data_IF_228293852011
#
_entry.id   IF_228293852011
#
_cell.length_a   1.000
_cell.length_b   1.000
_cell.length_c   1.000
_cell.angle_alpha   90.00
_cell.angle_beta   90.00
_cell.angle_gamma   90.00
#
_symmetry.space_group_name_H-M   'P 1'
#
loop_
_entity.id
_entity.type
_entity.pdbx_description
1 polymer ?
#
# COMPACT_ATOMS: atom_id res chain seq x y z
N UNK A 1 -3.49 -27.06 13.43
CA UNK A 1 -2.59 -25.80 13.53
C UNK A 1 -1.52 -25.88 12.43
N UNK A 2 -1.67 -25.28 11.35
CA UNK A 2 -0.50 -25.62 10.19
C UNK A 2 -0.20 -24.14 10.35
N UNK A 3 1.41 -24.64 10.62
CA UNK A 3 1.83 -22.88 10.05
C UNK A 3 2.67 -22.30 8.77
N UNK A 4 1.75 -21.28 8.92
CA UNK A 4 1.79 -20.72 7.29
C UNK A 4 3.37 -20.28 7.14
N UNK A 5 4.20 -21.09 6.42
CA UNK A 5 5.52 -21.11 5.92
C UNK A 5 5.26 -19.36 5.30
N UNK A 6 5.78 -18.47 5.07
CA UNK A 6 5.89 -17.47 4.58
C UNK A 6 7.08 -17.57 3.12
N UNK A 7 7.08 -17.17 2.33
CA UNK A 7 8.34 -17.12 1.16
C UNK A 7 9.58 -16.59 1.75
N UNK A 8 10.30 -18.23 1.81
CA UNK A 8 11.91 -18.22 1.91
C UNK A 8 12.43 -17.29 1.03
N UNK A 9 13.48 -16.42 2.05
CA UNK A 9 14.01 -15.36 1.22
C UNK A 9 15.33 -16.22 -0.01
N UNK A 10 15.73 -15.63 -0.68
CA UNK A 10 16.96 -16.44 -1.71
C UNK A 10 18.06 -17.03 -0.66
N UNK A 11 18.54 -18.25 -1.21
CA UNK A 11 19.77 -18.40 -0.83
C UNK A 11 20.77 -17.98 -1.96
N UNK A 12 21.52 -17.38 -1.39
CA UNK A 12 22.70 -16.83 -2.33
C UNK A 12 24.02 -17.95 -2.35
N UNK A 13 23.80 -18.50 -3.64
CA UNK A 13 24.81 -18.96 -4.51
C UNK A 13 24.19 -20.09 -5.74
N UNK A 14 22.73 -19.89 -6.22
CA UNK A 14 22.36 -20.11 -7.54
C UNK A 14 22.57 -19.72 -8.65
N UNK A 15 23.03 -20.56 -9.93
CA UNK A 15 23.78 -19.98 -10.81
C UNK A 15 22.31 -18.89 -11.77
N UNK A 16 22.03 -17.89 -11.88
CA UNK A 16 21.06 -17.29 -12.78
C UNK A 16 21.33 -17.31 -14.41
N UNK A 17 20.08 -18.14 -14.98
CA UNK A 17 20.74 -19.25 -16.29
C UNK A 17 19.34 -18.03 -16.83
N UNK A 18 19.60 -17.94 -18.16
CA UNK A 18 18.76 -17.71 -19.52
C UNK A 18 17.82 -19.26 -19.91
N UNK A 19 16.33 -18.69 -19.91
CA UNK A 19 15.23 -19.72 -20.74
C UNK A 19 14.88 -19.13 -21.82
N UNK A 20 14.65 -20.01 -23.16
CA UNK A 20 14.34 -19.18 -24.00
C UNK A 20 13.60 -20.47 -24.92
N UNK A 21 12.18 -19.87 -25.14
CA UNK A 21 11.27 -21.17 -25.98
C UNK A 21 10.04 -20.63 -26.24
N UNK A 22 9.18 -21.09 -27.14
CA UNK A 22 7.77 -21.13 -26.97
C UNK A 22 6.93 -21.60 -26.04
N UNK A 23 5.88 -20.49 -25.75
CA UNK A 23 4.94 -21.32 -24.85
C UNK A 23 4.23 -21.81 -25.35
N UNK A 24 3.88 -23.29 -24.79
CA UNK A 24 3.11 -24.26 -25.49
C UNK A 24 2.03 -24.00 -25.00
N UNK A 25 1.71 -23.95 -23.49
CA UNK A 25 0.45 -23.69 -23.08
C UNK A 25 0.56 -22.36 -21.19
N UNK A 26 -0.44 -21.58 -21.10
CA UNK A 26 -0.74 -21.30 -20.38
C UNK A 26 -1.31 -21.62 -19.27
N UNK A 27 -0.65 -22.46 -18.28
CA UNK A 27 -1.62 -23.44 -17.21
C UNK A 27 -2.48 -22.52 -16.09
N UNK A 28 -1.89 -21.28 -16.02
CA UNK A 28 -2.16 -20.41 -15.07
C UNK A 28 -2.28 -18.86 -15.66
N UNK A 29 -2.35 -17.79 -15.33
CA UNK A 29 -2.07 -16.63 -15.45
C UNK A 29 -3.62 -15.58 -14.57
N UNK A 30 -2.67 -15.14 -13.59
CA UNK A 30 -3.47 -13.92 -12.84
C UNK A 30 -3.45 -12.82 -13.45
N UNK A 31 -4.97 -12.16 -13.83
CA UNK A 31 -4.63 -10.67 -14.77
C UNK A 31 -4.76 -9.73 -13.57
N UNK A 32 -4.55 -10.05 -12.42
CA UNK A 32 -4.59 -8.64 -11.36
C UNK A 32 -3.16 -8.93 -10.74
N UNK A 33 -2.22 -10.10 -10.90
CA UNK A 33 -0.69 -9.79 -10.17
C UNK A 33 -0.19 -9.91 -11.46
N UNK A 34 -0.09 -10.38 -12.39
CA UNK A 34 0.79 -10.63 -13.78
C UNK A 34 1.37 -12.11 -13.29
N UNK A 35 1.17 -13.30 -12.49
CA UNK A 35 1.51 -14.04 -11.89
C UNK A 35 1.44 -14.87 -13.03
N UNK A 36 2.06 -16.09 -13.73
CA UNK A 36 1.93 -16.88 -14.67
C UNK A 36 2.95 -18.25 -14.32
N UNK A 37 1.55 -19.45 -14.85
CA UNK A 37 2.66 -20.44 -14.78
C UNK A 37 2.32 -21.17 -16.20
N UNK A 38 3.30 -21.40 -16.74
CA UNK A 38 3.44 -21.21 -18.56
C UNK A 38 4.32 -23.10 -18.52
N UNK A 39 3.57 -23.45 -19.75
CA UNK A 39 4.18 -24.91 -19.76
C UNK A 39 5.47 -24.29 -21.41
N UNK A 40 6.36 -24.58 -21.28
CA UNK A 40 7.44 -23.64 -22.51
C UNK A 40 8.18 -24.57 -22.94
N UNK A 41 8.28 -25.01 -24.28
CA UNK A 41 9.11 -25.83 -25.11
C UNK A 41 10.34 -24.89 -25.13
N UNK A 42 11.18 -24.97 -24.08
CA UNK A 42 12.74 -24.53 -24.24
C UNK A 42 13.52 -25.48 -25.35
N UNK A 43 14.23 -23.88 -26.03
CA UNK A 43 15.61 -24.51 -26.67
C UNK A 43 16.93 -25.87 -26.05
N UNK A 44 16.45 -26.99 -26.79
CA UNK A 44 17.84 -27.83 -26.55
C UNK A 44 16.88 -28.74 -25.59
N UNK A 45 15.50 -28.46 -25.10
CA UNK A 45 14.82 -29.59 -23.56
C UNK A 45 13.62 -30.37 -24.69
N UNK A 46 13.65 -31.41 -24.80
CA UNK A 46 12.34 -32.37 -25.07
C UNK A 46 10.99 -31.88 -24.55
N UNK A 47 11.70 -32.19 -23.38
CA UNK A 47 10.05 -32.12 -22.46
C UNK A 47 9.92 -30.36 -22.36
N UNK A 48 8.59 -30.13 -21.93
CA UNK A 48 7.96 -29.06 -21.58
C UNK A 48 8.69 -28.53 -20.11
N UNK A 49 9.27 -27.47 -20.33
CA UNK A 49 9.79 -26.62 -18.77
C UNK A 49 8.97 -26.07 -18.32
N UNK A 50 7.96 -26.18 -16.97
CA UNK A 50 7.24 -25.39 -15.82
C UNK A 50 7.87 -24.18 -15.83
N UNK A 51 7.75 -23.01 -16.34
CA UNK A 51 8.25 -21.23 -15.43
C UNK A 51 7.47 -20.86 -15.05
N UNK A 52 7.69 -20.43 -14.44
CA UNK A 52 6.93 -19.50 -13.12
C UNK A 52 7.73 -17.95 -13.00
N UNK A 53 6.44 -17.04 -13.87
CA UNK A 53 7.04 -15.62 -13.51
C UNK A 53 5.79 -14.53 -13.82
N UNK A 54 5.93 -13.60 -13.89
CA UNK A 54 5.36 -12.45 -14.20
C UNK A 54 5.35 -11.70 -15.77
N UNK A 55 4.24 -12.11 -15.83
CA UNK A 55 3.94 -11.62 -17.55
C UNK A 55 2.92 -10.84 -17.27
N UNK A 56 2.50 -9.64 -17.70
CA UNK A 56 1.62 -8.57 -17.85
C UNK A 56 0.63 -9.13 -18.62
N UNK A 57 0.62 -9.82 -19.87
CA UNK A 57 -0.31 -10.42 -20.47
C UNK A 57 0.48 -11.52 -21.26
N UNK A 58 0.22 -12.74 -21.30
CA UNK A 58 1.15 -14.12 -22.14
C UNK A 58 0.30 -15.23 -22.60
N UNK A 59 0.47 -14.79 -24.08
CA UNK A 59 -0.49 -15.70 -24.93
C UNK A 59 0.44 -17.18 -24.93
N UNK A 60 -0.27 -18.56 -25.26
CA UNK A 60 0.29 -20.12 -25.99
C UNK A 60 0.52 -19.20 -27.42
N UNK A 61 1.75 -19.77 -28.28
CA UNK A 61 2.34 -19.11 -29.23
C UNK A 61 3.35 -18.71 -29.12
N UNK A 62 3.40 -17.23 -27.63
CA UNK A 62 4.48 -16.71 -27.96
C UNK A 62 6.25 -16.91 -27.81
N UNK A 63 6.99 -16.38 -28.01
CA UNK A 63 8.23 -16.76 -27.68
C UNK A 63 8.71 -16.03 -26.24
N UNK A 64 9.13 -16.89 -25.50
CA UNK A 64 9.95 -15.65 -24.19
C UNK A 64 11.16 -16.02 -24.02
N UNK A 65 11.74 -15.31 -23.15
CA UNK A 65 12.63 -15.28 -22.91
C UNK A 65 12.77 -14.78 -21.35
N UNK A 66 13.82 -15.84 -20.85
CA UNK A 66 13.28 -16.07 -19.29
C UNK A 66 14.79 -15.99 -18.62
N UNK A 67 15.10 -15.37 -17.38
CA UNK A 67 16.40 -15.20 -16.58
C UNK A 67 15.92 -15.41 -15.01
N UNK A 68 16.52 -16.27 -14.68
CA UNK A 68 16.18 -16.78 -13.15
C UNK A 68 16.95 -18.12 -12.61
N UNK A 69 15.75 -18.77 -12.07
CA UNK A 69 16.69 -19.35 -11.52
C UNK A 69 15.49 -21.07 -11.48
N UNK A 70 16.51 -21.77 -11.68
CA UNK A 70 15.71 -23.75 -10.94
C UNK A 70 15.29 -23.42 -9.84
N UNK A 71 14.11 -23.94 -9.61
CA UNK A 71 13.97 -24.44 -8.15
C UNK A 71 12.89 -25.59 -7.99
N UNK A 72 12.81 -26.26 -7.18
CA UNK A 72 11.95 -27.55 -7.00
C UNK A 72 11.05 -27.54 -6.04
N UNK A 73 10.05 -27.42 -6.04
CA UNK A 73 8.55 -27.32 -5.84
C UNK A 73 8.02 -28.62 -5.42
N UNK A 74 7.91 -29.04 -3.63
CA UNK A 74 7.13 -30.27 -3.03
C UNK A 74 6.07 -30.92 -3.85
N UNK A 75 5.17 -30.35 -4.40
CA UNK A 75 4.14 -30.46 -5.14
C UNK A 75 4.08 -30.04 -6.76
N UNK A 76 4.98 -29.42 -7.12
CA UNK A 76 4.62 -29.35 -8.38
C UNK A 76 6.22 -29.42 -9.57
N UNK A 77 7.13 -30.34 -8.57
CA UNK A 77 8.24 -30.80 -9.03
C UNK A 77 9.84 -29.34 -9.82
N UNK A 78 10.19 -30.15 -10.40
CA UNK A 78 11.30 -28.93 -11.07
C UNK A 78 10.78 -27.83 -11.63
N UNK A 79 10.83 -27.07 -11.47
CA UNK A 79 10.40 -25.46 -12.30
C UNK A 79 11.65 -24.13 -12.56
N UNK A 80 11.62 -23.84 -13.57
CA UNK A 80 12.00 -22.59 -13.65
C UNK A 80 11.98 -21.31 -13.05
N UNK A 81 11.93 -20.57 -11.80
CA UNK A 81 11.18 -19.45 -11.43
C UNK A 81 12.43 -18.17 -12.13
N UNK A 82 11.19 -17.55 -13.46
CA UNK A 82 11.94 -16.51 -14.08
C UNK A 82 11.40 -14.85 -12.61
N UNK A 83 13.21 -14.31 -12.52
CA UNK A 83 12.58 -13.08 -12.26
C UNK A 83 12.62 -12.12 -13.00
N UNK A 84 13.29 -12.88 -14.21
CA UNK A 84 12.92 -11.54 -15.44
C UNK A 84 12.04 -12.36 -16.34
N UNK A 85 11.01 -11.71 -16.99
CA UNK A 85 10.61 -12.88 -18.26
C UNK A 85 10.00 -11.52 -18.99
N UNK A 86 10.45 -11.97 -20.76
CA UNK A 86 10.65 -10.98 -21.71
C UNK A 86 9.34 -11.66 -22.70
N UNK A 87 8.51 -11.39 -23.41
CA UNK A 87 7.66 -12.20 -24.33
C UNK A 87 7.83 -11.27 -25.71
N UNK A 88 7.61 -11.73 -26.76
CA UNK A 88 7.59 -11.43 -27.99
C UNK A 88 6.58 -12.37 -28.95
N UNK A 89 5.75 -11.37 -29.65
CA UNK A 89 4.52 -11.94 -30.67
C UNK A 89 5.10 -13.44 -31.38
N UNK A 90 4.42 -14.41 -31.61
CA UNK A 90 4.75 -15.40 -32.55
C UNK A 90 4.88 -14.93 -33.64
N UNK A 91 6.03 -15.15 -34.92
CA UNK A 91 6.55 -15.23 -35.88
C UNK A 91 5.81 -16.05 -37.25
N UNK A 92 6.08 -17.37 -36.36
CA UNK A 92 5.44 -18.82 -36.96
C UNK A 92 4.12 -19.28 -37.49
N UNK A 93 3.50 -19.50 -38.03
CA UNK A 93 2.23 -19.87 -38.40
C UNK A 93 1.49 -20.49 -37.77
N UNK A 94 2.11 -21.65 -36.87
CA UNK A 94 1.77 -22.42 -35.75
C UNK A 94 1.66 -22.05 -34.59
N UNK A 95 2.48 -20.81 -34.09
CA UNK A 95 2.30 -19.89 -33.18
C UNK A 95 1.38 -18.82 -32.84
N UNK A 96 1.17 -18.11 -34.26
CA UNK A 96 0.22 -17.44 -34.50
C UNK A 96 -1.29 -18.12 -33.99
N UNK A 97 -1.29 -18.98 -34.79
CA UNK A 97 -2.36 -19.92 -34.34
C UNK A 97 -2.83 -20.18 -33.29
N UNK A 98 -1.78 -20.79 -32.31
CA UNK A 98 -2.00 -20.92 -30.74
C UNK A 98 -2.40 -19.91 -30.23
N UNK A 99 -1.84 -18.39 -31.11
CA UNK A 99 -1.78 -17.67 -29.94
C UNK A 99 -3.45 -16.62 -30.28
N UNK A 100 -4.11 -16.74 -31.85
CA UNK A 100 -5.67 -16.45 -32.30
C UNK A 100 -6.21 -17.71 -31.11
N UNK A 101 -5.74 -18.61 -31.21
CA UNK A 101 -7.07 -19.63 -30.00
C UNK A 101 -7.16 -19.76 -28.73
N UNK A 102 -5.86 -19.25 -27.88
CA UNK A 102 -5.63 -18.91 -26.50
C UNK A 102 -6.69 -18.44 -26.18
N UNK A 103 -7.64 -17.79 -26.43
CA UNK A 103 -8.86 -17.15 -25.91
C UNK A 103 -8.95 -15.41 -25.32
N UNK A 104 -7.39 -14.88 -25.85
CA UNK A 104 -7.10 -13.85 -25.90
C UNK A 104 -7.87 -13.08 -26.42
N UNK A 105 -8.76 -13.17 -27.94
CA UNK A 105 -8.96 -12.69 -28.65
C UNK A 105 -10.61 -12.83 -28.86
N UNK A 106 -11.60 -11.89 -28.41
CA UNK A 106 -12.86 -12.48 -28.35
C UNK A 106 -13.57 -13.30 -29.65
N UNK A 107 -13.71 -13.68 -29.93
CA UNK A 107 -14.52 -14.66 -31.04
C UNK A 107 -13.52 -15.64 -31.86
N UNK A 108 -12.37 -15.69 -31.38
CA UNK A 108 -11.42 -16.53 -32.20
C UNK A 108 -11.44 -18.19 -31.11
N UNK A 109 -12.05 -19.21 -31.66
CA UNK A 109 -11.66 -20.41 -31.20
C UNK A 109 -10.69 -21.11 -32.41
N UNK A 110 -10.09 -22.03 -31.50
CA UNK A 110 -9.27 -22.67 -32.33
C UNK A 110 -9.38 -23.28 -33.74
N UNK A 111 -10.97 -23.79 -34.06
CA UNK A 111 -11.13 -23.93 -35.33
C UNK A 111 -10.90 -22.57 -36.32
N UNK A 112 -11.32 -21.53 -35.95
CA UNK A 112 -11.55 -20.13 -36.82
C UNK A 112 -9.51 -19.81 -36.40
N UNK A 113 -9.00 -19.82 -36.06
CA UNK A 113 -7.84 -19.41 -35.57
C UNK A 113 -7.12 -20.38 -36.78
N UNK A 114 -7.20 -21.53 -37.16
CA UNK A 114 -6.74 -22.29 -37.96
C UNK A 114 -7.08 -22.22 -39.61
N UNK A 115 -8.59 -21.56 -39.41
CA UNK A 115 -8.47 -21.06 -40.94
C UNK A 115 -8.16 -19.51 -41.13
N UNK A 116 -7.99 -18.90 -40.07
CA UNK A 116 -7.30 -17.49 -40.61
C UNK A 116 -5.58 -17.89 -41.23
N UNK A 117 -4.94 -18.78 -39.94
CA UNK A 117 -4.06 -18.54 -40.62
C UNK A 117 -3.47 -19.38 -41.58
N UNK A 118 -4.69 -20.55 -42.17
CA UNK A 118 -4.61 -21.11 -43.66
C UNK A 118 -4.75 -20.35 -44.67
N UNK A 119 -5.09 -18.78 -44.50
CA UNK A 119 -5.26 -17.63 -45.21
C UNK A 119 -4.15 -16.92 -45.55
N UNK A 120 -3.66 -16.55 -44.47
CA UNK A 120 -3.03 -15.30 -44.08
C UNK A 120 -1.48 -15.89 -43.87
N UNK A 121 -1.58 -16.64 -43.04
CA UNK A 121 0.36 -17.47 -42.59
C UNK A 121 0.79 -17.02 -41.80
N UNK A 122 1.92 -16.32 -41.78
CA UNK A 122 2.66 -15.55 -40.75
C UNK A 122 2.57 -14.17 -41.13
N UNK A 123 1.11 -13.35 -42.26
CA UNK A 123 1.15 -12.08 -42.18
C UNK A 123 -0.30 -11.84 -41.56
N UNK A 124 -0.75 -13.24 -40.73
CA UNK A 124 -2.26 -12.49 -39.96
C UNK A 124 -2.22 -11.24 -39.70
N UNK A 125 -1.16 -11.19 -38.39
CA UNK A 125 -0.89 -9.46 -37.66
C UNK A 125 -1.09 -8.60 -38.62
N UNK A 126 -0.40 -8.51 -39.57
CA UNK A 126 -0.35 -7.66 -40.61
C UNK A 126 -1.63 -7.36 -41.14
N UNK A 127 -2.50 -8.09 -41.68
CA UNK A 127 -3.84 -7.97 -42.12
C UNK A 127 -4.63 -7.62 -41.15
N UNK A 128 -4.63 -8.17 -40.05
CA UNK A 128 -5.61 -7.79 -39.32
C UNK A 128 -5.24 -6.35 -38.30
N UNK A 129 -4.43 -5.36 -38.69
CA UNK A 129 -3.91 -4.05 -38.55
C UNK A 129 -4.16 -3.62 -39.87
N UNK A 130 -2.99 -3.53 -40.95
CA UNK A 130 -3.56 -2.95 -42.12
C UNK A 130 -4.56 -3.47 -43.09
N UNK A 131 -5.00 -4.50 -42.93
CA UNK A 131 -5.79 -4.90 -44.04
C UNK A 131 -6.97 -5.43 -43.46
N UNK A 132 -8.04 -5.05 -42.37
CA UNK A 132 -9.12 -5.98 -41.73
C UNK A 132 -10.28 -5.64 -42.33
N UNK A 133 -10.22 -5.45 -43.49
CA UNK A 133 -11.28 -6.06 -44.61
C UNK A 133 -11.21 -7.63 -45.26
N UNK A 134 -9.83 -7.82 -45.53
CA UNK A 134 -9.40 -9.09 -45.68
C UNK A 134 -9.74 -9.99 -44.80
N UNK A 135 -10.11 -10.24 -43.53
CA UNK A 135 -10.82 -11.13 -42.51
C UNK A 135 -12.21 -11.78 -43.33
N UNK A 136 -13.09 -11.14 -44.09
CA UNK A 136 -14.16 -11.24 -44.46
C UNK A 136 -13.86 -12.47 -45.16
N UNK A 137 -12.39 -12.22 -45.99
CA UNK A 137 -11.75 -13.46 -46.85
C UNK A 137 -12.14 -14.86 -46.10
N UNK A 138 -11.75 -15.07 -44.98
CA UNK A 138 -11.82 -16.41 -44.04
C UNK A 138 -13.29 -16.84 -43.92
N UNK A 139 -13.36 -18.20 -44.74
CA UNK A 139 -14.98 -18.71 -44.43
C UNK A 139 -15.14 -19.02 -42.89
N UNK A 140 -16.63 -17.96 -42.69
CA UNK A 140 -17.06 -18.01 -41.01
C UNK A 140 -17.04 -16.68 -41.01
N UNK A 141 -15.86 -15.90 -41.17
CA UNK A 141 -16.03 -14.60 -40.49
C UNK A 141 -17.15 -13.63 -41.58
N UNK A 142 -17.75 -13.31 -40.92
CA UNK A 142 -18.48 -12.11 -41.46
C UNK A 142 -18.24 -10.38 -40.79
N UNK A 143 -18.91 -9.19 -40.95
CA UNK A 143 -18.66 -8.03 -40.90
C UNK A 143 -18.68 -7.93 -39.22
N UNK A 144 -19.69 -8.13 -38.72
CA UNK A 144 -19.79 -8.01 -37.08
C UNK A 144 -18.49 -9.19 -36.65
N UNK A 145 -18.07 -9.98 -37.26
CA UNK A 145 -16.81 -11.25 -36.52
C UNK A 145 -15.79 -10.73 -36.38
N UNK A 146 -15.51 -9.93 -37.84
CA UNK A 146 -14.38 -8.85 -38.20
C UNK A 146 -14.28 -7.63 -37.57
N UNK A 147 -15.07 -6.76 -37.35
CA UNK A 147 -14.90 -5.85 -36.30
C UNK A 147 -14.50 -6.14 -35.11
N UNK A 148 -15.11 -7.30 -34.42
CA UNK A 148 -15.23 -7.38 -33.24
C UNK A 148 -13.55 -7.97 -33.00
N UNK A 149 -12.92 -9.03 -33.91
CA UNK A 149 -11.64 -9.23 -34.45
C UNK A 149 -10.61 -8.11 -34.14
N UNK A 150 -11.02 -7.15 -34.66
CA UNK A 150 -10.08 -6.12 -35.23
C UNK A 150 -10.39 -4.71 -33.67
N UNK A 151 -11.38 -4.73 -33.15
CA UNK A 151 -11.59 -4.08 -31.73
C UNK A 151 -10.74 -5.27 -30.99
N UNK A 152 -10.86 -6.33 -30.28
CA UNK A 152 -10.09 -7.02 -29.69
C UNK A 152 -8.69 -7.20 -29.89
N UNK A 153 -8.20 -6.99 -31.16
CA UNK A 153 -6.87 -7.34 -31.35
C UNK A 153 -6.13 -5.65 -31.21
N UNK A 154 -7.09 -4.66 -31.60
CA UNK A 154 -6.62 -3.02 -30.56
C UNK A 154 -6.35 -2.88 -29.54
N UNK A 155 -7.38 -3.27 -28.77
CA UNK A 155 -7.09 -3.02 -27.38
C UNK A 155 -6.34 -4.10 -26.36
N UNK A 156 -5.97 -5.01 -27.16
CA UNK A 156 -4.80 -6.03 -26.76
C UNK A 156 -3.50 -5.47 -27.08
N UNK A 157 -3.47 -4.84 -28.26
CA UNK A 157 -1.95 -4.32 -28.87
C UNK A 157 -1.84 -3.03 -27.62
N UNK A 158 -3.30 -2.36 -27.47
CA UNK A 158 -2.86 -1.28 -26.27
C UNK A 158 -2.31 -1.57 -24.82
N UNK A 159 -2.57 -2.09 -24.54
CA UNK A 159 -1.99 -3.09 -23.09
C UNK A 159 -0.97 -3.41 -23.20
N UNK A 160 -0.50 -4.22 -24.69
CA UNK A 160 0.80 -4.44 -24.44
C UNK A 160 1.48 -3.38 -24.24
N UNK A 161 1.31 -2.23 -25.26
CA UNK A 161 2.18 -1.32 -25.51
C UNK A 161 2.38 -0.32 -23.90
N UNK A 162 1.34 -0.16 -23.39
CA UNK A 162 1.44 0.40 -21.70
C UNK A 162 2.37 -0.73 -20.83
N UNK A 163 2.20 -2.02 -21.07
CA UNK A 163 2.65 -2.88 -20.24
C UNK A 163 4.29 -2.53 -20.53
N UNK A 164 5.11 -2.75 -22.01
CA UNK A 164 6.25 -2.22 -22.09
C UNK A 164 6.51 -0.66 -21.75
N UNK A 165 6.18 0.29 -21.83
CA UNK A 165 6.13 1.39 -21.97
C UNK A 165 6.73 1.27 -19.74
N UNK A 166 5.88 0.83 -19.12
CA UNK A 166 5.98 0.64 -17.79
C UNK A 166 7.20 -0.04 -17.31
N UNK A 167 7.47 -1.15 -18.01
CA UNK A 167 9.02 -2.37 -18.09
C UNK A 167 9.93 -1.36 -18.52
N UNK A 168 10.21 -1.02 -19.58
CA UNK A 168 10.91 0.35 -20.06
C UNK A 168 11.96 1.44 -19.25
N UNK A 169 10.54 1.78 -18.26
CA UNK A 169 10.50 2.88 -17.32
C UNK A 169 11.01 2.02 -15.82
N UNK A 170 11.16 1.22 -16.18
CA UNK A 170 11.38 0.61 -14.55
C UNK A 170 10.09 -0.03 -13.30
N UNK A 171 9.25 -0.25 -14.04
CA UNK A 171 8.04 -0.41 -13.26
C UNK A 171 8.31 -2.29 -13.30
N UNK A 172 7.85 -2.51 -12.10
CA UNK A 172 8.01 -4.69 -12.45
C UNK A 172 6.59 -4.48 -12.35
N UNK A 173 6.50 -5.99 -13.29
CA UNK A 173 4.85 -6.54 -13.95
C UNK A 173 4.17 -6.68 -12.60
N UNK A 174 4.16 -6.65 -11.49
CA UNK A 174 2.82 -6.47 -10.27
C UNK A 174 2.61 -5.01 -9.94
N UNK A 175 3.57 -4.03 -10.27
CA UNK A 175 3.30 -2.60 -9.90
C UNK A 175 2.36 -2.42 -11.44
N UNK A 176 3.17 -2.53 -12.40
CA UNK A 176 2.43 -2.03 -13.86
C UNK A 176 1.23 -2.80 -14.10
N UNK A 177 0.57 -4.12 -13.70
CA UNK A 177 -0.70 -4.24 -13.82
C UNK A 177 -1.58 -3.46 -12.99
N UNK A 178 -0.97 -3.20 -11.60
CA UNK A 178 -1.98 -2.05 -10.69
C UNK A 178 -1.95 -0.88 -11.15
N UNK A 179 -1.32 -0.30 -12.10
CA UNK A 179 -1.30 0.59 -12.67
C UNK A 179 -2.51 0.84 -13.73
N UNK A 180 -2.31 -0.07 -14.52
CA UNK A 180 -3.22 -0.66 -15.84
C UNK A 180 -4.78 -0.72 -15.31
N UNK A 181 -4.75 -1.45 -14.43
CA UNK A 181 -6.07 -1.61 -13.37
C UNK A 181 -6.94 -0.41 -12.82
N UNK A 182 -5.65 0.19 -12.54
CA UNK A 182 -6.45 2.37 -11.50
C UNK A 182 -6.58 3.04 -12.94
N UNK A 183 -5.95 3.15 -14.12
CA UNK A 183 -6.36 4.35 -14.98
C UNK A 183 -6.49 3.98 -16.05
N UNK A 184 -6.38 2.44 -17.19
CA UNK A 184 -6.36 1.62 -18.00
C UNK A 184 -5.22 1.94 -19.02
N UNK A 185 -6.19 2.93 -19.95
CA UNK A 185 -5.28 3.55 -21.25
C UNK A 185 -4.84 4.62 -20.85
N UNK A 186 -5.04 5.47 -19.82
CA UNK A 186 -4.48 6.91 -19.58
C UNK A 186 -3.26 6.63 -18.62
N UNK A 187 -2.32 5.13 -18.55
CA UNK A 187 -1.64 4.55 -17.53
C UNK A 187 0.06 5.47 -18.18
N UNK A 188 0.00 5.48 -19.45
CA UNK A 188 1.04 5.93 -19.89
C UNK A 188 1.05 7.95 -19.49
N UNK A 189 -0.46 8.37 -19.47
CA UNK A 189 -0.54 9.78 -19.60
C UNK A 189 -0.56 10.33 -18.19
N UNK A 190 -0.68 9.37 -17.49
CA UNK A 190 -0.72 10.09 -16.06
C UNK A 190 0.86 9.96 -15.63
N UNK A 191 1.24 8.42 -16.27
CA UNK A 191 2.57 8.41 -15.87
C UNK A 191 3.61 9.73 -16.39
N UNK A 192 3.09 10.00 -17.56
CA UNK A 192 4.45 11.36 -18.54
C UNK A 192 3.62 12.58 -17.64
N UNK A 193 2.48 12.93 -17.15
CA UNK A 193 1.94 14.22 -17.05
C UNK A 193 2.37 14.74 -15.60
N UNK A 194 1.73 13.58 -14.33
CA UNK A 194 2.37 13.23 -12.95
C UNK A 194 2.74 11.80 -12.45
N UNK A 195 3.92 11.64 -13.02
CA UNK A 195 4.44 10.35 -12.11
C UNK A 195 4.06 10.34 -10.91
N UNK A 196 4.18 11.40 -9.79
CA UNK A 196 4.02 11.09 -8.38
C UNK A 196 2.33 10.65 -8.02
N UNK A 197 1.42 10.69 -9.09
CA UNK A 197 0.14 10.67 -8.86
C UNK A 197 -0.23 8.85 -8.33
N UNK A 198 0.91 8.40 -9.11
CA UNK A 198 1.59 6.60 -8.97
C UNK A 198 1.40 6.19 -7.20
N UNK A 199 2.27 7.38 -6.38
CA UNK A 199 2.43 7.19 -5.16
C UNK A 199 1.15 7.00 -4.03
N UNK A 200 -0.22 8.30 -4.29
CA UNK A 200 -1.43 8.09 -4.16
C UNK A 200 -2.26 7.63 -4.51
N UNK A 201 -2.59 7.07 -5.69
CA UNK A 201 -3.04 6.15 -6.16
C UNK A 201 -3.10 4.72 -6.06
N UNK A 202 -1.77 4.36 -6.06
CA UNK A 202 -1.27 2.77 -6.14
C UNK A 202 -0.64 2.28 -4.96
N UNK A 203 -1.57 1.47 -4.35
CA UNK A 203 -1.21 1.09 -3.11
C UNK A 203 0.10 0.52 -3.48
N UNK A 204 1.49 0.29 -2.95
CA UNK A 204 2.41 0.08 -2.99
C UNK A 204 3.42 0.49 -3.57
N UNK A 205 3.32 1.61 -4.35
CA UNK A 205 4.86 2.70 -5.51
C UNK A 205 4.30 3.84 -4.30
N UNK A 206 5.30 3.56 -3.67
CA UNK A 206 5.64 4.92 -2.57
C UNK A 206 6.45 6.06 -3.51
N UNK A 207 6.04 7.10 -3.03
CA UNK A 207 7.37 8.56 -2.99
C UNK A 207 8.31 8.20 -3.69
N UNK A 208 9.38 7.25 -3.49
CA UNK A 208 10.66 7.09 -3.91
C UNK A 208 10.56 6.08 -5.24
N UNK A 209 10.07 5.47 -5.24
CA UNK A 209 9.23 4.25 -6.76
C UNK A 209 8.79 5.39 -7.56
N UNK A 210 7.93 6.31 -7.05
CA UNK A 210 7.59 7.43 -7.80
C UNK A 210 8.45 8.13 -8.38
N UNK A 211 9.13 8.45 -7.33
CA UNK A 211 10.27 9.59 -8.09
C UNK A 211 11.44 8.61 -8.86
N UNK A 212 12.08 7.49 -8.65
CA UNK A 212 13.02 6.76 -9.62
C UNK A 212 11.51 6.61 -10.74
N UNK A 213 10.90 6.50 -10.81
CA UNK A 213 9.78 6.53 -12.61
C UNK A 213 9.87 7.77 -13.08
N UNK A 214 9.77 8.59 -12.19
CA UNK A 214 9.99 10.22 -13.02
C UNK A 214 11.30 10.26 -13.75
N UNK A 215 12.20 10.07 -12.79
CA UNK A 215 13.83 10.32 -13.46
C UNK A 215 13.74 9.63 -14.59
N UNK A 216 13.55 8.64 -14.61
CA UNK A 216 13.72 7.92 -16.15
C UNK A 216 12.91 8.40 -17.08
N UNK A 217 12.08 8.71 -17.02
CA UNK A 217 11.30 9.42 -17.77
C UNK A 217 11.61 11.15 -18.20
N UNK A 218 13.01 11.48 -17.54
CA UNK A 218 13.35 12.65 -18.23
C UNK A 218 13.16 13.90 -17.32
N UNK A 219 12.01 13.70 -16.30
CA UNK A 219 11.48 14.66 -15.29
C UNK A 219 12.63 15.55 -14.70
N UNK A 220 12.77 16.93 -14.78
CA UNK A 220 13.93 17.28 -14.33
C UNK A 220 13.75 17.68 -12.26
N UNK A 221 15.08 17.94 -11.61
CA UNK A 221 15.37 17.64 -10.29
C UNK A 221 14.68 19.03 -9.74
N UNK A 222 14.02 20.10 -10.28
CA UNK A 222 13.18 20.86 -9.91
C UNK A 222 12.12 21.03 -10.42
N UNK A 223 11.36 19.94 -11.15
CA UNK A 223 10.07 19.98 -11.65
C UNK A 223 9.14 20.18 -10.10
N UNK A 224 8.00 21.07 -10.91
CA UNK A 224 6.84 21.98 -9.37
C UNK A 224 6.33 20.32 -8.94
N UNK A 225 6.06 19.19 -9.62
CA UNK A 225 5.25 18.32 -8.81
C UNK A 225 5.93 17.32 -8.38
N UNK A 226 7.94 17.31 -8.84
CA UNK A 226 8.24 16.60 -7.74
C UNK A 226 8.68 17.08 -6.43
N UNK A 227 8.78 18.49 -6.72
CA UNK A 227 9.44 19.21 -5.36
C UNK A 227 7.98 18.82 -4.59
N UNK A 228 6.59 19.33 -5.27
CA UNK A 228 5.19 19.09 -4.08
C UNK A 228 5.08 17.82 -3.32
N UNK A 229 5.63 16.69 -4.23
CA UNK A 229 5.61 15.73 -4.04
C UNK A 229 6.75 15.38 -2.72
N UNK A 230 7.69 15.91 -3.07
CA UNK A 230 8.85 15.27 -2.53
C UNK A 230 8.48 16.04 -0.53
N UNK A 231 8.05 17.27 -0.77
CA UNK A 231 7.34 18.24 0.40
C UNK A 231 6.50 17.28 1.61
N UNK A 232 5.60 16.66 1.12
CA UNK A 232 4.52 15.97 1.29
C UNK A 232 5.12 14.85 1.97
N UNK A 233 5.52 13.95 1.16
CA UNK A 233 6.35 12.67 1.43
C UNK A 233 7.85 12.79 2.78
N UNK A 234 8.07 14.33 2.60
CA UNK A 234 8.80 14.30 3.83
C UNK A 234 8.35 14.66 4.89
N UNK A 235 6.75 15.43 5.56
CA UNK A 235 6.36 15.77 6.17
C UNK A 235 5.37 14.32 6.39
N UNK A 236 5.31 13.41 5.74
CA UNK A 236 4.45 12.19 5.79
C UNK A 236 5.39 11.29 7.02
N UNK A 237 6.83 11.08 6.38
CA UNK A 237 7.65 10.34 6.92
C UNK A 237 8.07 11.19 8.57
N UNK A 238 8.03 12.58 8.58
CA UNK A 238 8.42 12.68 10.19
C UNK A 238 6.96 12.68 11.03
N UNK A 239 5.94 12.08 10.23
CA UNK A 239 4.95 12.09 11.15
C UNK A 239 5.05 10.44 11.60
N UNK A 240 5.44 9.62 10.73
CA UNK A 240 5.47 7.99 11.07
C UNK A 240 6.85 8.00 12.16
N UNK A 241 7.61 9.10 12.37
CA UNK A 241 8.40 9.18 13.18
C UNK A 241 7.70 10.23 14.42
N UNK A 242 6.47 10.03 14.56
CA UNK A 242 6.20 10.64 15.77
C UNK A 242 5.40 11.85 16.01
N UNK A 243 5.76 12.31 14.84
CA UNK A 243 5.71 14.18 14.62
C UNK A 243 4.14 14.75 14.46
N UNK A 244 3.84 15.54 14.82
CA UNK A 244 2.16 15.77 14.47
C UNK A 244 2.39 16.82 13.54
N UNK A 245 3.04 17.82 13.72
CA UNK A 245 2.98 18.58 12.80
C UNK A 245 4.72 18.92 12.85
N UNK A 246 5.75 20.19 11.33
CA UNK A 246 6.66 20.08 11.79
C UNK A 246 6.72 21.99 11.51
N UNK A 247 7.51 22.57 12.16
CA UNK A 247 8.31 24.38 11.25
C UNK A 247 8.67 23.78 10.07
N UNK A 248 8.46 25.08 9.47
CA UNK A 248 8.87 25.66 8.01
C UNK A 248 10.05 25.22 7.73
N UNK A 249 11.02 25.26 8.86
CA UNK A 249 12.54 25.23 8.05
C UNK A 249 12.81 23.90 8.83
N UNK A 250 12.16 23.35 9.81
CA UNK A 250 12.62 21.89 9.51
C UNK A 250 12.51 21.13 8.57
N UNK A 251 11.04 20.91 8.21
CA UNK A 251 10.07 20.64 7.05
C UNK A 251 11.38 20.33 5.34
N UNK A 252 11.37 22.19 5.59
CA UNK A 252 12.62 22.74 4.43
C UNK A 252 14.04 21.72 4.26
N UNK A 253 14.68 22.13 5.49
CA UNK A 253 15.75 20.83 5.84
C UNK A 253 15.61 19.16 5.20
N UNK A 254 14.74 18.90 5.83
CA UNK A 254 14.15 17.18 5.13
C UNK A 254 13.41 17.12 3.93
N UNK A 255 13.14 18.55 3.28
CA UNK A 255 12.97 18.00 2.13
C UNK A 255 13.62 18.35 0.85
N UNK A 256 15.04 19.14 1.42
CA UNK A 256 16.05 19.49 0.71
C UNK A 256 17.30 18.22 0.88
N UNK A 257 17.49 17.79 2.21
CA UNK A 257 17.91 16.49 2.26
C UNK A 257 17.47 15.26 0.92
N UNK A 258 15.90 15.59 1.15
CA UNK A 258 15.24 14.14 0.15
C UNK A 258 15.34 14.37 -1.13
N UNK A 259 15.05 15.58 -1.62
CA UNK A 259 15.06 16.24 -2.99
C UNK A 259 16.32 16.68 -3.71
N UNK A 260 17.21 17.31 -2.89
CA UNK A 260 19.02 17.46 -3.43
C UNK A 260 18.56 18.41 -4.38
N UNK A 261 17.77 19.83 -4.01
CA UNK A 261 17.29 20.59 -4.57
C UNK A 261 17.78 22.19 -3.66
N UNK A 262 17.64 23.41 -3.97
CA UNK A 262 17.97 24.95 -3.26
C UNK A 262 16.57 25.08 -2.07
N UNK A 263 17.04 25.42 -1.26
CA UNK A 263 16.60 25.14 -0.32
C UNK A 263 15.06 26.50 -0.46
N UNK A 264 15.25 27.68 -1.56
CA UNK A 264 14.27 28.34 -1.92
C UNK A 264 13.22 27.79 -2.89
N UNK A 265 13.65 26.85 -3.86
CA UNK A 265 12.33 25.81 -4.39
C UNK A 265 11.83 25.16 -3.48
N UNK A 266 11.79 24.29 -2.59
CA UNK A 266 11.64 24.23 -1.40
C UNK A 266 10.62 24.84 -0.83
N UNK A 267 10.88 25.95 -0.43
CA UNK A 267 9.65 27.23 0.15
C UNK A 267 8.98 27.25 -0.82
N UNK A 268 9.06 27.84 -1.65
CA UNK A 268 7.89 27.76 -2.86
C UNK A 268 7.13 26.67 -3.25
N UNK A 269 7.71 25.42 -2.87
CA UNK A 269 7.06 24.15 -2.92
C UNK A 269 6.07 23.63 -1.94
N UNK A 270 6.53 24.50 -0.60
CA UNK A 270 5.98 23.98 0.54
C UNK A 270 4.56 25.31 0.78
N UNK A 271 4.72 26.13 -0.12
CA UNK A 271 3.85 27.24 -0.30
C UNK A 271 2.28 26.95 -1.25
N UNK A 272 2.92 26.26 -1.80
CA UNK A 272 2.17 25.59 -3.25
C UNK A 272 1.45 24.36 -2.77
N UNK A 273 1.95 23.67 -1.83
CA UNK A 273 1.24 22.51 -1.31
C UNK A 273 0.43 22.73 0.01
N UNK A 274 0.11 23.81 0.45
CA UNK A 274 -0.81 24.16 1.04
C UNK A 274 -2.37 24.71 0.36
N UNK A 275 -1.63 25.10 -0.81
CA UNK A 275 -3.11 25.20 -1.49
C UNK A 275 -3.59 23.81 -2.04
N UNK A 276 -2.90 23.06 -2.19
CA UNK A 276 -3.91 21.80 -2.08
C UNK A 276 -4.57 21.31 -1.00
N UNK A 277 -5.26 20.20 -0.73
CA UNK A 277 -6.23 19.84 0.38
C UNK A 277 -5.74 18.72 1.17
N UNK A 278 -4.52 18.37 1.47
CA UNK A 278 -3.99 17.12 2.25
C UNK A 278 -2.81 17.53 3.39
N UNK A 279 -2.25 18.87 3.30
CA UNK A 279 -1.53 19.92 4.18
C UNK A 279 -2.18 21.21 4.57
N UNK A 280 -2.03 21.24 6.10
CA UNK A 280 -2.62 22.58 6.15
C UNK A 280 -1.30 23.43 7.30
N UNK A 281 -1.38 24.48 7.60
CA UNK A 281 -0.48 25.50 8.49
C UNK A 281 -1.27 25.96 9.53
N UNK A 282 -0.64 26.03 10.78
CA UNK A 282 -1.13 26.36 11.96
C UNK A 282 -0.03 26.83 12.63
N UNK A 283 0.23 27.95 13.66
CA UNK A 283 0.84 28.43 14.77
C UNK A 283 0.93 28.02 15.91
N UNK A 284 1.82 27.35 15.94
CA UNK A 284 2.41 26.77 17.29
C UNK A 284 3.45 27.63 17.80
N UNK A 285 3.46 28.23 19.42
CA UNK A 285 4.25 28.19 20.14
C UNK A 285 4.25 30.01 18.89
N UNK A 286 3.89 30.29 18.27
CA UNK A 286 4.44 31.42 17.23
C UNK A 286 5.22 31.84 16.19
N UNK A 287 5.27 29.94 15.99
CA UNK A 287 5.74 29.09 14.57
C UNK A 287 4.85 29.15 13.73
N UNK A 288 4.97 28.97 12.25
CA UNK A 288 4.09 28.51 11.33
C UNK A 288 4.70 26.64 11.05
N UNK A 289 3.58 25.62 11.83
CA UNK A 289 3.95 24.94 11.34
C UNK A 289 2.87 24.15 10.50
N UNK A 290 3.58 23.22 9.83
CA UNK A 290 2.42 22.03 8.72
C UNK A 290 2.53 21.05 9.49
N UNK A 291 0.81 20.57 9.03
CA UNK A 291 0.72 19.46 9.10
C UNK A 291 -0.27 18.57 8.15
N UNK A 292 -0.42 17.25 8.42
CA UNK A 292 -1.50 16.48 7.75
C UNK A 292 -2.83 16.80 8.03
N UNK A 293 -3.69 16.98 7.53
CA UNK A 293 -5.25 17.39 7.91
C UNK A 293 -5.71 16.82 8.45
N UNK A 294 -5.65 15.37 8.27
CA UNK A 294 -5.99 14.38 9.00
C UNK A 294 -5.64 14.60 10.49
N UNK A 295 -4.30 14.63 10.70
CA UNK A 295 -3.60 14.67 11.89
C UNK A 295 -3.82 15.91 12.63
N UNK A 296 -4.03 17.01 12.12
CA UNK A 296 -4.42 18.16 12.37
C UNK A 296 -5.64 18.64 13.14
N UNK A 297 -7.07 17.87 12.33
CA UNK A 297 -8.00 17.67 12.80
C UNK A 297 -7.91 17.00 14.15
N UNK A 298 -7.42 15.53 13.90
CA UNK A 298 -7.37 14.84 15.51
C UNK A 298 -6.88 15.94 16.46
N UNK A 299 -5.90 16.34 16.46
CA UNK A 299 -5.38 17.04 17.51
C UNK A 299 -6.15 18.14 17.91
N UNK A 300 -6.99 19.08 17.23
CA UNK A 300 -7.70 20.19 17.43
C UNK A 300 -9.25 19.14 18.21
N UNK A 301 -9.90 18.66 17.48
CA UNK A 301 -10.82 17.47 18.33
C UNK A 301 -10.20 16.65 19.55
N UNK A 302 -9.19 16.55 19.76
CA UNK A 302 -8.38 16.40 20.83
C UNK A 302 -8.38 17.42 22.20
N UNK A 303 -8.33 18.18 21.69
CA UNK A 303 -7.93 19.53 22.04
C UNK A 303 -9.19 19.77 22.78
N UNK A 304 -10.45 20.32 21.76
CA UNK A 304 -11.48 20.71 22.22
C UNK A 304 -11.95 19.75 23.16
N UNK A 305 -12.01 18.81 22.35
CA UNK A 305 -12.62 17.63 23.86
C UNK A 305 -12.22 17.49 25.41
N UNK A 306 -11.10 18.05 25.70
CA UNK A 306 -10.21 17.95 26.73
C UNK A 306 -10.78 19.27 27.51
N UNK A 307 -10.84 20.21 26.55
CA UNK A 307 -11.10 21.58 27.62
C UNK A 307 -12.81 20.99 27.77
N UNK A 308 -13.71 20.78 27.19
CA UNK A 308 -15.17 20.59 27.34
C UNK A 308 -14.62 19.77 28.45
N UNK A 309 -14.08 18.17 28.40
CA UNK A 309 -14.40 17.52 29.80
C UNK A 309 -13.48 18.34 31.17
N UNK A 310 -12.70 18.97 31.17
CA UNK A 310 -11.93 20.16 32.15
C UNK A 310 -13.25 20.98 32.71
N UNK A 311 -14.10 21.37 32.04
CA UNK A 311 -14.95 22.36 32.12
C UNK A 311 -15.95 22.06 33.23
N UNK A 312 -16.44 22.47 34.03
CA UNK A 312 -17.66 22.48 34.97
C UNK A 312 -17.07 21.39 36.02
N UNK A 313 -18.07 21.28 36.80
CA UNK A 313 -17.87 20.17 38.21
C UNK A 313 -18.10 19.30 37.77
N UNK A 314 -17.39 18.28 38.42
CA UNK A 314 -17.46 16.55 38.67
C UNK A 314 -18.60 15.87 38.76
N UNK A 315 -18.74 15.00 38.16
CA UNK A 315 -20.48 14.08 38.21
C UNK A 315 -21.05 13.39 39.12
N UNK A 316 -20.19 14.01 40.34
CA UNK A 316 -20.52 13.12 41.55
C UNK A 316 -20.54 14.58 42.70
N UNK A 317 -21.23 14.02 43.90
CA UNK A 317 -21.54 15.52 45.07
C UNK A 317 -20.45 15.18 45.58
N UNK A 318 -20.57 16.27 46.36
CA UNK A 318 -19.42 17.12 47.38
C UNK A 318 -18.87 16.07 48.29
N UNK A 319 -17.63 15.54 48.22
CA UNK A 319 -16.84 14.77 49.04
C UNK A 319 -15.77 15.28 50.14
N UNK A 320 -16.16 15.54 51.25
CA UNK A 320 -15.39 16.01 52.81
C UNK A 320 -14.41 14.80 52.81
N UNK A 321 -12.99 15.33 52.07
CA UNK A 321 -11.47 14.16 52.21
C UNK A 321 -11.18 14.25 53.60
N UNK A 322 -11.80 14.86 54.73
CA UNK A 322 -11.24 14.77 55.87
C UNK A 322 -12.01 13.46 56.65
N UNK A 323 -12.87 13.19 56.30
CA UNK A 323 -13.99 12.57 56.81
C UNK A 323 -13.86 11.11 55.85
N UNK A 324 -13.40 11.35 54.40
CA UNK A 324 -13.29 10.10 53.60
C UNK A 324 -12.07 9.35 53.62
N UNK A 325 -10.77 10.34 53.83
CA UNK A 325 -9.40 9.51 54.38
C UNK A 325 -9.51 8.64 55.56
N UNK A 326 -9.91 8.71 56.65
CA UNK A 326 -9.88 7.62 58.12
C UNK A 326 -10.59 6.33 57.84
N UNK A 327 -11.85 6.55 57.05
CA UNK A 327 -12.43 5.67 56.11
C UNK A 327 -11.53 4.32 55.01
N UNK A 328 -11.38 5.46 53.84
CA UNK A 328 -10.72 4.56 53.20
C UNK A 328 -8.90 4.13 53.36
N UNK A 329 -8.39 4.73 54.17
CA UNK A 329 -7.07 4.03 54.88
C UNK A 329 -7.77 3.07 55.64
N UNK A 330 -8.38 2.90 56.34
CA UNK A 330 -8.83 1.95 57.43
C UNK A 330 -9.71 0.58 56.31
N UNK A 331 -10.42 0.95 54.54
CA UNK A 331 -10.61 -0.12 54.26
C UNK A 331 -9.32 -0.49 53.37
N UNK A 332 -8.38 0.25 52.88
CA UNK A 332 -7.36 -0.58 52.07
C UNK A 332 -6.20 -0.99 53.18
N UNK A 333 -6.25 -0.63 54.46
CA UNK A 333 -4.90 -0.96 55.24
C UNK A 333 -3.77 -0.15 54.94
N UNK A 334 -3.74 1.36 54.56
CA UNK A 334 -2.46 1.72 53.68
C UNK A 334 -2.63 3.27 54.03
N UNK A 335 -1.82 3.60 54.70
CA UNK A 335 -1.94 5.44 55.15
C UNK A 335 -1.58 5.99 53.94
N UNK A 336 -1.66 7.20 53.29
CA UNK A 336 -1.59 7.93 52.43
C UNK A 336 -0.71 8.69 52.80
N UNK A 337 0.28 9.08 51.40
CA UNK A 337 1.10 10.20 51.84
C UNK A 337 0.74 11.54 51.63
N UNK A 338 1.53 12.27 51.88
CA UNK A 338 1.02 13.99 51.70
C UNK A 338 0.62 13.59 50.19
N UNK A 339 1.77 14.01 49.01
CA UNK A 339 1.30 13.87 47.52
C UNK A 339 0.28 12.72 47.01
N UNK A 340 -0.21 12.09 48.22
CA UNK A 340 -1.42 11.07 47.27
C UNK A 340 -2.24 11.32 48.16
N UNK A 341 -2.55 11.91 49.54
CA UNK A 341 -3.68 12.93 50.12
C UNK A 341 -3.99 14.01 48.89
N UNK A 342 -2.76 14.82 48.26
CA UNK A 342 -3.47 15.90 47.57
C UNK A 342 -3.48 15.93 45.56
N UNK A 343 -3.12 14.94 45.44
CA UNK A 343 -3.77 13.31 44.54
C UNK A 343 -5.13 13.36 44.21
N UNK A 344 -5.64 12.70 45.77
CA UNK A 344 -7.17 11.75 45.96
C UNK A 344 -7.81 13.61 45.77
N UNK A 345 -7.14 14.83 46.42
CA UNK A 345 -7.78 15.89 46.70
C UNK A 345 -8.22 16.59 45.10
N UNK A 346 -7.57 16.84 44.67
CA UNK A 346 -7.32 16.84 43.02
C UNK A 346 -8.24 16.43 42.20
N UNK A 347 -8.33 15.06 41.95
CA UNK A 347 -8.57 14.09 41.61
C UNK A 347 -10.54 14.46 42.04
N UNK A 348 -10.63 14.38 43.61
CA UNK A 348 -12.65 14.47 43.69
C UNK A 348 -12.63 15.83 43.54
N UNK A 349 -12.10 16.52 42.91
CA UNK A 349 -12.58 18.52 42.84
C UNK A 349 -12.47 19.08 41.58
N UNK A 350 -11.95 18.10 40.73
CA UNK A 350 -11.76 17.96 39.12
C UNK A 350 -11.94 16.62 38.14
N UNK A 351 -12.89 17.70 37.22
CA UNK A 351 -13.88 17.02 36.33
C UNK A 351 -12.78 16.36 35.57
N UNK A 352 -11.75 16.85 34.92
CA UNK A 352 -10.50 15.78 34.57
C UNK A 352 -9.24 16.00 35.08
N UNK A 353 -8.68 14.91 35.18
CA UNK A 353 -7.40 15.04 36.50
C UNK A 353 -6.32 14.11 35.24
N UNK A 354 -5.16 14.53 35.51
CA UNK A 354 -3.89 13.66 35.07
C UNK A 354 -2.83 13.99 36.01
N UNK A 355 -2.68 12.35 36.80
CA UNK A 355 -2.12 12.06 37.71
C UNK A 355 -0.44 11.17 37.20
N UNK A 356 0.63 11.84 37.41
CA UNK A 356 1.51 11.44 36.36
C UNK A 356 2.75 11.15 37.63
N UNK A 357 3.56 10.31 37.52
CA UNK A 357 4.65 10.10 38.75
C UNK A 357 5.99 8.61 38.15
N UNK A 358 6.56 8.74 38.82
CA UNK A 358 7.77 7.62 38.59
C UNK A 358 7.15 6.21 38.44
N UNK A 359 8.08 4.95 38.76
CA UNK A 359 7.69 3.70 38.98
C UNK A 359 7.94 3.94 40.73
N UNK A 360 6.90 3.21 41.36
CA UNK A 360 7.15 2.68 42.75
C UNK A 360 6.35 4.08 43.68
N UNK A 361 6.14 5.36 43.18
CA UNK A 361 5.35 6.24 43.77
C UNK A 361 4.11 5.97 44.65
N UNK A 362 3.45 4.82 44.39
CA UNK A 362 2.22 4.79 44.92
C UNK A 362 0.93 5.08 44.01
N UNK A 363 1.19 5.64 42.60
CA UNK A 363 -0.02 6.18 41.81
C UNK A 363 -1.00 5.00 42.54
N UNK A 364 -0.98 3.74 41.86
CA UNK A 364 -1.86 2.75 42.11
C UNK A 364 -2.91 2.72 43.56
N UNK A 365 -2.08 2.85 44.58
CA UNK A 365 -2.75 2.92 46.13
C UNK A 365 -3.90 4.41 46.15
N UNK A 366 -3.12 4.99 45.18
CA UNK A 366 -3.64 6.63 45.07
C UNK A 366 -5.33 6.26 43.86
N UNK A 367 -5.32 5.56 43.81
CA UNK A 367 -6.05 5.12 42.35
C UNK A 367 -6.84 4.43 43.16
N UNK A 368 -6.76 3.12 43.12
CA UNK A 368 -7.52 2.67 44.61
C UNK A 368 -8.47 2.94 45.44
N UNK A 369 -7.74 4.22 46.02
CA UNK A 369 -8.24 4.80 47.25
C UNK A 369 -9.61 6.11 46.71
N UNK A 370 -9.37 6.41 45.71
CA UNK A 370 -10.26 7.02 44.95
C UNK A 370 -11.44 6.06 44.46
N UNK A 371 -11.52 5.25 43.66
CA UNK A 371 -12.52 4.45 43.36
C UNK A 371 -13.59 3.75 44.14
N UNK A 372 -12.78 3.38 45.72
CA UNK A 372 -13.23 3.27 46.89
C UNK A 372 -14.50 4.45 47.11
N UNK A 373 -13.98 5.47 47.30
CA UNK A 373 -14.46 6.71 47.52
C UNK A 373 -15.57 7.06 46.90
N UNK A 374 -15.53 7.50 45.33
CA UNK A 374 -16.46 7.15 44.87
C UNK A 374 -17.45 6.15 44.49
N UNK A 375 -17.33 4.80 45.05
CA UNK A 375 -18.32 3.92 44.81
C UNK A 375 -19.05 3.50 46.30
N UNK A 376 -18.25 4.34 47.19
CA UNK A 376 -19.18 4.22 48.37
C UNK A 376 -20.52 5.45 48.32
N UNK A 377 -20.25 6.45 47.70
CA UNK A 377 -20.85 7.80 47.18
C UNK A 377 -22.10 6.55 46.11
N UNK A 378 -22.03 5.74 45.64
CA UNK A 378 -22.80 5.34 44.22
C UNK A 378 -22.90 5.59 43.52
N UNK A 379 -21.15 6.13 43.03
CA UNK A 379 -20.75 6.71 41.28
C UNK A 379 -20.68 5.18 40.58
N UNK A 380 -21.12 4.87 39.32
CA UNK A 380 -20.56 4.23 38.94
C UNK A 380 -19.40 4.17 37.98
N UNK A 381 -17.92 3.92 38.21
CA UNK A 381 -16.88 3.77 37.85
C UNK A 381 -16.25 2.76 36.92
N UNK A 382 -15.83 3.25 35.62
CA UNK A 382 -15.45 2.44 34.58
C UNK A 382 -13.81 2.72 34.42
N UNK A 383 -13.28 1.48 34.25
CA UNK A 383 -11.65 1.46 34.35
C UNK A 383 -11.55 1.16 32.95
N UNK A 384 -10.58 1.51 31.75
CA UNK A 384 -10.05 1.53 30.89
C UNK A 384 -8.39 1.54 30.66
N UNK A 385 -7.62 0.80 29.84
CA UNK A 385 -6.38 0.61 29.54
C UNK A 385 -6.30 0.38 28.29
N UNK A 386 -5.20 0.70 27.76
CA UNK A 386 -4.65 0.85 26.03
C UNK A 386 -4.54 -0.81 25.84
N UNK A 387 -3.78 -1.21 26.91
CA UNK A 387 -3.42 -2.03 26.54
C UNK A 387 -4.05 -3.49 27.42
N UNK A 388 -4.27 -5.04 27.18
CA UNK A 388 -4.91 -5.79 27.79
C UNK A 388 -3.94 -6.69 29.26
N UNK A 389 -2.28 -6.09 29.14
CA UNK A 389 -1.32 -6.62 30.39
C UNK A 389 -1.94 -5.24 31.29
N UNK A 390 -2.03 -4.26 30.92
CA UNK A 390 -2.03 -3.23 31.76
C UNK A 390 -3.39 -2.86 32.51
N UNK A 391 -4.57 -3.33 31.76
CA UNK A 391 -6.02 -3.48 32.12
C UNK A 391 -6.19 -4.61 33.54
N UNK A 392 -5.57 -5.77 32.93
CA UNK A 392 -5.25 -7.13 33.85
C UNK A 392 -4.48 -6.64 35.18
N UNK A 393 -3.33 -6.11 35.48
CA UNK A 393 -2.46 -5.59 36.56
C UNK A 393 -4.01 -4.40 37.17
N UNK A 394 -4.43 -3.43 36.73
CA UNK A 394 -5.00 -2.67 36.93
C UNK A 394 -6.36 -3.32 37.71
N UNK A 395 -7.27 -4.19 37.21
CA UNK A 395 -8.09 -5.19 37.70
C UNK A 395 -7.22 -5.92 38.69
N UNK A 396 -5.96 -6.37 39.10
CA UNK A 396 -5.76 -7.36 40.37
C UNK A 396 -5.43 -6.34 41.35
N UNK A 397 -4.99 -5.17 41.10
CA UNK A 397 -4.22 -3.93 41.93
C UNK A 397 -6.03 -3.20 42.61
N UNK A 398 -6.78 -3.32 41.97
CA UNK A 398 -7.96 -2.30 42.12
C UNK A 398 -9.02 -3.24 43.03
N UNK A 399 -9.26 -4.46 42.42
CA UNK A 399 -10.02 -5.28 42.68
C UNK A 399 -11.41 -5.64 41.62
N UNK A 400 -10.99 -4.43 41.01
CA UNK A 400 -12.79 -3.74 39.60
C UNK A 400 -12.02 -3.99 38.65
N UNK A 401 -12.98 -5.14 37.96
CA UNK A 401 -12.56 -5.15 36.48
C UNK A 401 -13.11 -4.20 35.58
N UNK A 402 -11.83 -3.76 34.67
CA UNK A 402 -12.01 -2.84 33.57
C UNK A 402 -13.36 -3.27 32.46
N UNK A 403 -13.55 -2.42 31.87
CA UNK A 403 -14.46 -2.63 30.68
C UNK A 403 -13.24 -2.61 29.67
N UNK A 404 -13.43 -3.44 29.12
CA UNK A 404 -12.27 -3.81 27.36
C UNK A 404 -12.70 -3.00 26.81
N UNK A 405 -12.32 -1.62 26.23
CA UNK A 405 -12.71 -0.47 24.88
C UNK A 405 -12.08 -1.72 23.75
#
# INVERSE_FOLDING_TARGET
MNPRTGPKQFERGTPVETLAGTVERVTFHNSETGFCVLKVQARGKRDLVPVIGHAPAIGAGEWITATGIWFSDRQHGLQFKAETLKATPPTGAEGIEKYLASGYMRGIGPAMAKRIVALFGENTFEVIEAEPDRLKEVGGIGPMRAERIVKGWAEQKAVREIMIFLHAHGVGTARAVRIYKTYGQESIKVMTEDPYRLARDIRGIGFRTADAIAMKLGLEKEAPQRLRAGVSFALQTAMDEGHCGLPTERLAVLAQKLLEVEPDLIRVAIALELRGEDVVADTVDGETCFFLKGLHSSERVIAERLIDRASGSPPWPEIDLDKARPWVEGKTGKTLSPSQIEAVRLMLTSKLCVITGGPGVGKTSTLDSMLRILRAKGVQVLLAAPTGRAAKRMTEQTGLGPVVA
#
